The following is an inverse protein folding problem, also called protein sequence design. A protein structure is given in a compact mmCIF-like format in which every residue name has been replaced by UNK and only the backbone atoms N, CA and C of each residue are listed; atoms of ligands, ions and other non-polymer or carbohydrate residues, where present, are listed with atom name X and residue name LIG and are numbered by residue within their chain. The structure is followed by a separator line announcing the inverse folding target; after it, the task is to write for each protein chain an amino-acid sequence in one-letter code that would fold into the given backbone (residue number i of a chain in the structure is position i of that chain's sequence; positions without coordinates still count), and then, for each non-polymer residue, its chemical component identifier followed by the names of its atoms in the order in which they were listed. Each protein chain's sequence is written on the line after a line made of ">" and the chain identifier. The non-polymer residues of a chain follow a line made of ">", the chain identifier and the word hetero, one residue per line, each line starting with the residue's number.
data_IF_660967456184
#
_entry.id   IF_660967456184
#
_cell.length_a   1.000
_cell.length_b   1.000
_cell.length_c   1.000
_cell.angle_alpha   90.00
_cell.angle_beta   90.00
_cell.angle_gamma   90.00
#
_symmetry.space_group_name_H-M   'P 1'
#
loop_
_entity.id
_entity.type
_entity.pdbx_description
1 polymer ?
#
# COMPACT_ATOMS: atom_id res chain seq x y z
N UNK A 1 -34.69 0.91 8.68
CA UNK A 1 -34.20 1.47 9.90
C UNK A 1 -33.11 1.10 10.38
N UNK A 2 -31.82 0.63 9.74
CA UNK A 2 -31.33 -0.41 10.32
C UNK A 2 -30.50 0.64 11.28
N UNK A 3 -30.72 -0.26 12.84
CA UNK A 3 -30.05 0.08 14.09
C UNK A 3 -28.26 0.45 13.61
N UNK A 4 -28.38 2.17 14.29
CA UNK A 4 -27.22 2.68 14.37
C UNK A 4 -26.41 1.50 15.58
N UNK A 5 -25.44 0.35 15.12
CA UNK A 5 -24.78 -0.41 15.86
C UNK A 5 -24.28 0.68 16.72
N UNK A 6 -24.63 0.35 17.83
CA UNK A 6 -24.03 1.11 19.32
C UNK A 6 -22.60 0.42 19.36
N UNK A 7 -21.28 1.23 18.68
CA UNK A 7 -20.00 0.67 19.21
C UNK A 7 -19.20 1.54 20.26
N UNK A 8 -19.71 1.20 21.59
CA UNK A 8 -19.14 2.09 22.40
C UNK A 8 -17.85 2.12 22.85
N UNK A 9 -17.00 0.92 22.09
CA UNK A 9 -15.86 0.90 22.24
C UNK A 9 -14.82 1.77 21.24
N UNK A 10 -15.65 2.28 20.21
CA UNK A 10 -14.89 3.00 19.39
C UNK A 10 -14.31 4.37 19.89
N UNK A 11 -14.92 5.22 20.95
CA UNK A 11 -14.27 6.32 21.71
C UNK A 11 -13.51 5.69 22.75
N UNK A 12 -12.92 4.61 23.20
CA UNK A 12 -12.21 4.37 23.72
C UNK A 12 -11.15 3.37 23.37
N UNK A 13 -10.92 3.44 21.61
CA UNK A 13 -9.85 3.41 21.05
C UNK A 13 -8.94 4.96 20.42
N UNK A 14 -9.46 5.84 21.14
CA UNK A 14 -8.98 7.44 21.39
C UNK A 14 -8.68 7.99 22.73
N UNK A 15 -8.84 7.00 23.61
CA UNK A 15 -8.25 7.48 25.28
C UNK A 15 -6.94 7.17 25.32
N UNK A 16 -6.78 8.36 25.96
CA UNK A 16 -4.98 8.89 26.24
C UNK A 16 -4.62 6.84 27.39
N UNK A 17 -5.34 6.90 28.05
CA UNK A 17 -4.95 5.18 28.53
C UNK A 17 -4.73 4.42 27.40
N UNK A 18 -3.46 3.59 27.79
CA UNK A 18 -2.92 2.41 26.25
C UNK A 18 -3.99 1.37 27.25
N UNK A 19 -3.80 0.82 28.67
CA UNK A 19 -5.06 -0.31 28.56
C UNK A 19 -6.48 -0.34 27.99
N UNK A 20 -6.42 0.47 28.20
CA UNK A 20 -8.42 1.42 27.72
C UNK A 20 -8.10 0.87 26.50
N UNK A 21 -7.14 1.48 25.33
CA UNK A 21 -6.91 1.47 23.66
C UNK A 21 -6.75 -0.27 23.53
N UNK A 22 -5.93 -1.23 24.07
CA UNK A 22 -5.38 -2.45 23.83
C UNK A 22 -6.83 -3.28 24.61
N UNK A 23 -8.01 -2.99 25.55
CA UNK A 23 -8.95 -3.48 25.59
C UNK A 23 -10.24 -3.18 24.51
N UNK A 24 -9.80 -1.68 23.97
CA UNK A 24 -10.63 -1.47 22.83
C UNK A 24 -10.42 -2.21 21.71
N UNK A 25 -9.35 -2.63 21.47
CA UNK A 25 -8.82 -2.75 20.21
C UNK A 25 -8.80 -4.54 20.02
N UNK A 26 -9.20 -5.36 21.35
CA UNK A 26 -9.13 -6.67 21.64
C UNK A 26 -11.26 -6.65 21.37
N UNK A 27 -11.75 -6.12 21.68
CA UNK A 27 -13.17 -6.01 21.57
C UNK A 27 -13.19 -5.29 19.78
N UNK A 28 -12.95 -4.97 19.12
CA UNK A 28 -12.72 -4.63 17.81
C UNK A 28 -12.43 -5.97 17.00
N UNK A 29 -11.61 -6.70 17.35
CA UNK A 29 -11.00 -7.42 16.55
C UNK A 29 -12.29 -8.94 16.80
N UNK A 30 -13.04 -9.00 18.07
CA UNK A 30 -14.36 -9.99 18.62
C UNK A 30 -15.40 -9.72 17.63
N UNK A 31 -15.56 -8.43 17.30
CA UNK A 31 -16.83 -7.46 16.66
C UNK A 31 -16.39 -7.61 15.68
N UNK A 32 -15.37 -7.68 14.46
CA UNK A 32 -15.69 -7.72 13.13
C UNK A 32 -14.83 -8.65 12.98
N UNK A 33 -14.66 -10.19 13.74
CA UNK A 33 -14.84 -11.77 13.54
C UNK A 33 -16.35 -12.45 13.63
N UNK A 34 -16.94 -11.27 13.87
CA UNK A 34 -18.24 -11.64 14.19
C UNK A 34 -19.13 -11.47 12.75
N UNK A 35 -18.66 -12.54 11.64
CA UNK A 35 -19.39 -12.50 9.99
C UNK A 35 -20.54 -11.65 10.34
N UNK A 36 -21.79 -12.09 10.92
CA UNK A 36 -23.11 -11.19 10.23
C UNK A 36 -23.22 -10.17 10.67
N UNK A 37 -22.27 -9.34 11.80
CA UNK A 37 -22.48 -8.06 12.01
C UNK A 37 -21.35 -7.63 10.71
N UNK A 38 -20.12 -7.73 10.38
CA UNK A 38 -19.59 -7.23 9.84
C UNK A 38 -19.94 -7.13 8.22
N UNK A 39 -20.56 -8.28 7.93
CA UNK A 39 -21.64 -8.34 6.45
C UNK A 39 -22.21 -6.79 6.46
N UNK A 40 -22.82 -6.96 7.52
CA UNK A 40 -23.97 -6.01 8.04
C UNK A 40 -23.39 -4.03 8.14
N UNK A 41 -21.99 -4.23 8.14
CA UNK A 41 -21.80 -2.56 8.35
C UNK A 41 -21.80 -1.43 7.23
N UNK A 42 -22.52 -0.82 7.34
CA UNK A 42 -23.12 0.52 6.28
C UNK A 42 -21.41 1.27 6.39
N UNK A 43 -20.96 2.02 5.47
CA UNK A 43 -19.71 2.86 4.91
C UNK A 43 -19.91 3.67 6.18
N UNK A 44 -20.84 4.56 6.63
CA UNK A 44 -20.62 5.26 7.85
C UNK A 44 -20.44 4.50 9.15
N UNK A 45 -20.40 3.09 9.31
CA UNK A 45 -20.07 2.64 10.52
C UNK A 45 -18.61 1.87 9.82
N UNK A 46 -17.82 1.66 8.93
CA UNK A 46 -16.81 1.21 8.50
C UNK A 46 -15.83 2.66 8.98
N UNK A 47 -16.02 3.81 8.57
CA UNK A 47 -15.83 4.91 8.41
C UNK A 47 -14.97 6.08 9.98
N UNK A 48 -16.27 5.15 10.92
CA UNK A 48 -16.36 5.73 12.04
C UNK A 48 -15.14 4.58 12.87
N UNK A 49 -15.58 3.21 12.37
CA UNK A 49 -14.00 2.01 13.11
C UNK A 49 -12.59 2.80 12.73
N UNK A 50 -12.35 3.59 11.39
CA UNK A 50 -10.72 3.69 10.62
C UNK A 50 -11.05 5.13 11.63
N UNK A 51 -11.79 6.00 11.76
CA UNK A 51 -11.51 7.19 12.84
C UNK A 51 -11.32 6.81 13.82
N UNK A 52 -11.87 5.72 14.83
CA UNK A 52 -11.03 5.38 15.99
C UNK A 52 -9.49 4.77 15.30
N UNK A 53 -9.51 3.94 14.78
CA UNK A 53 -8.11 3.25 14.58
C UNK A 53 -7.15 4.52 14.42
N UNK A 54 -7.33 5.20 13.17
CA UNK A 54 -6.21 6.18 13.29
C UNK A 54 -6.00 7.15 14.16
N UNK A 55 -7.38 7.53 15.49
CA UNK A 55 -6.97 8.37 16.71
C UNK A 55 -6.13 6.79 17.68
N UNK A 56 -6.16 5.78 17.62
CA UNK A 56 -5.20 4.62 18.54
C UNK A 56 -4.02 5.09 18.05
N UNK A 57 -3.81 5.10 16.60
CA UNK A 57 -2.26 5.13 16.08
C UNK A 57 -1.75 6.49 16.81
N UNK A 58 -2.28 8.38 16.58
CA UNK A 58 -2.26 9.06 17.06
C UNK A 58 -1.73 9.06 18.28
N UNK A 59 -2.64 8.35 19.21
CA UNK A 59 -2.25 8.03 20.53
C UNK A 59 -0.60 7.42 21.02
N UNK A 60 -0.46 6.49 20.21
CA UNK A 60 0.81 5.29 20.23
C UNK A 60 2.10 6.21 19.74
N UNK A 61 2.39 6.66 20.65
CA UNK A 61 3.90 7.02 20.58
C UNK A 61 5.54 6.70 21.11
N UNK A 62 5.61 5.04 20.74
CA UNK A 62 6.46 4.43 21.50
C UNK A 62 6.77 3.61 20.07
N UNK A 63 7.67 3.55 19.54
CA UNK A 63 8.23 2.96 18.27
C UNK A 63 7.89 1.24 17.76
N UNK A 64 8.21 0.52 18.71
CA UNK A 64 7.97 -0.92 18.82
C UNK A 64 6.37 -0.74 18.95
N UNK A 65 5.89 -0.72 19.91
CA UNK A 65 4.08 -0.24 19.49
C UNK A 65 3.22 0.16 18.61
N UNK A 66 4.07 1.10 18.20
CA UNK A 66 3.85 1.92 16.62
C UNK A 66 3.72 0.65 15.25
N UNK A 67 4.92 -0.08 15.04
CA UNK A 67 4.72 -0.89 14.86
C UNK A 67 4.07 -2.10 14.51
N UNK A 68 3.88 -2.77 15.94
CA UNK A 68 3.04 -3.54 16.36
C UNK A 68 1.31 -3.55 15.62
N UNK A 69 1.26 -2.17 15.99
CA UNK A 69 -0.30 -1.58 15.68
C UNK A 69 -0.69 -1.36 14.14
N UNK A 70 0.29 -0.71 13.35
CA UNK A 70 0.17 -0.81 12.01
C UNK A 70 0.28 -1.96 11.23
N UNK A 71 1.00 -3.11 12.18
CA UNK A 71 0.80 -4.48 11.39
C UNK A 71 -0.59 -5.30 11.98
N UNK A 72 -0.86 -5.25 13.15
CA UNK A 72 -2.44 -5.14 13.71
C UNK A 72 -3.43 -4.84 13.14
N UNK A 73 -3.64 -3.59 12.60
CA UNK A 73 -4.55 -2.50 11.92
C UNK A 73 -4.89 -3.27 10.28
N UNK A 74 -3.36 -4.02 9.98
CA UNK A 74 -3.29 -4.31 7.99
C UNK A 74 -3.90 -5.32 8.49
N UNK A 75 -3.72 -6.24 9.05
CA UNK A 75 -4.22 -7.29 9.39
C UNK A 75 -5.90 -7.96 9.29
N UNK A 76 -6.40 -6.63 9.80
CA UNK A 76 -7.89 -6.84 10.40
C UNK A 76 -8.48 -7.33 8.95
N UNK A 77 -8.04 -7.13 7.72
CA UNK A 77 -8.46 -7.56 6.62
C UNK A 77 -8.94 -8.74 6.68
N UNK A 78 -7.68 -9.76 6.93
CA UNK A 78 -7.57 -11.13 7.08
C UNK A 78 -8.91 -12.27 7.94
N UNK A 79 -9.35 -11.29 9.06
CA UNK A 79 -10.59 -11.34 9.65
C UNK A 79 -12.09 -11.30 9.41
N UNK A 80 -12.35 -10.05 8.45
CA UNK A 80 -13.18 -9.84 7.59
C UNK A 80 -13.93 -11.06 7.22
N UNK A 81 -14.89 -11.01 6.85
CA UNK A 81 -15.68 -11.69 5.43
C UNK A 81 -15.66 -10.81 4.22
N UNK A 82 -15.48 -11.95 2.85
CA UNK A 82 -15.01 -11.58 2.30
C UNK A 82 -15.86 -10.12 1.15
N UNK A 83 -17.03 -10.06 1.70
CA UNK A 83 -17.91 -8.54 1.50
C UNK A 83 -17.41 -7.74 1.63
N UNK A 84 -16.65 -7.79 2.96
CA UNK A 84 -16.87 -6.25 3.92
C UNK A 84 -15.21 -5.96 4.14
N UNK A 85 -14.59 -6.75 3.18
CA UNK A 85 -13.42 -6.17 2.83
C UNK A 85 -13.30 -4.97 2.18
N UNK A 86 -14.09 -4.69 0.56
CA UNK A 86 -13.65 -3.74 -0.29
C UNK A 86 -14.28 -2.12 0.59
N UNK A 87 -15.05 -2.58 1.20
CA UNK A 87 -16.50 -1.54 2.16
C UNK A 87 -15.27 -0.92 3.23
N UNK A 88 -14.41 -1.74 4.15
CA UNK A 88 -13.45 -1.61 4.67
C UNK A 88 -12.12 -1.09 4.55
N UNK A 89 -11.42 -1.24 3.37
CA UNK A 89 -10.37 -0.81 2.79
C UNK A 89 -10.66 0.84 2.03
N UNK A 90 -11.99 0.83 1.54
CA UNK A 90 -12.64 2.21 0.48
C UNK A 90 -12.57 3.40 2.13
N UNK A 91 -12.76 2.81 3.19
CA UNK A 91 -13.19 3.38 4.41
C UNK A 91 -11.79 3.81 5.13
N UNK A 92 -10.60 2.78 5.04
CA UNK A 92 -9.63 3.15 5.42
C UNK A 92 -9.02 4.15 4.25
N UNK A 93 -8.94 4.60 2.71
CA UNK A 93 -8.32 5.34 2.30
C UNK A 93 -9.03 6.62 2.46
N UNK A 94 -10.81 6.98 2.29
CA UNK A 94 -11.19 7.82 2.89
C UNK A 94 -10.92 8.53 4.22
N UNK A 95 -10.36 7.78 4.80
CA UNK A 95 -9.87 8.29 6.64
C UNK A 95 -8.64 8.98 6.14
N UNK A 96 -7.68 7.87 5.29
CA UNK A 96 -6.36 8.98 5.05
C UNK A 96 -6.36 10.13 4.04
N UNK A 97 -6.91 9.73 3.49
CA UNK A 97 -7.37 11.42 2.62
C UNK A 97 -7.87 12.38 3.17
N UNK A 98 -8.81 12.14 3.93
CA UNK A 98 -9.57 13.42 4.75
C UNK A 98 -8.57 13.78 5.48
N UNK A 99 -7.61 13.00 6.34
CA UNK A 99 -7.02 13.40 7.82
C UNK A 99 -5.28 13.58 7.33
N UNK A 100 -4.87 13.44 5.90
CA UNK A 100 -3.41 13.42 5.94
C UNK A 100 -2.80 14.56 5.65
N UNK A 101 -3.38 15.88 5.70
CA UNK A 101 -3.17 16.93 5.68
C UNK A 101 -2.89 17.37 7.24
N UNK A 102 -4.02 16.98 8.02
CA UNK A 102 -3.84 17.63 9.69
C UNK A 102 -2.57 16.78 10.60
N UNK A 103 -2.00 15.85 9.94
CA UNK A 103 -0.96 14.95 10.37
C UNK A 103 0.61 15.78 10.44
N UNK A 104 0.87 16.42 11.61
CA UNK A 104 1.83 16.90 11.80
C UNK A 104 3.25 16.14 11.31
N UNK A 105 4.45 17.19 11.14
CA UNK A 105 5.89 16.14 10.87
C UNK A 105 6.30 15.09 11.70
N UNK A 106 5.57 15.52 13.40
CA UNK A 106 6.64 14.39 14.38
C UNK A 106 5.59 12.92 14.58
N UNK A 107 4.59 13.05 13.62
CA UNK A 107 3.40 11.94 13.41
C UNK A 107 3.65 11.38 12.12
N UNK A 108 4.05 11.63 11.22
CA UNK A 108 4.23 11.43 9.77
C UNK A 108 4.34 10.05 9.64
N UNK A 109 5.47 9.68 10.21
CA UNK A 109 6.77 8.09 9.84
C UNK A 109 5.22 6.90 10.12
N UNK A 110 4.67 7.05 11.47
CA UNK A 110 3.54 6.13 11.98
C UNK A 110 3.05 5.78 10.81
N UNK A 111 2.20 7.21 10.08
CA UNK A 111 1.16 6.98 9.12
C UNK A 111 1.53 6.12 7.99
N UNK A 112 3.07 6.65 7.53
CA UNK A 112 3.54 5.87 6.50
C UNK A 112 3.27 4.90 6.57
N UNK A 113 4.22 4.21 7.58
CA UNK A 113 4.18 2.78 8.07
C UNK A 113 2.61 2.20 7.96
N UNK A 114 1.70 3.17 8.50
CA UNK A 114 0.42 2.24 8.11
C UNK A 114 0.09 2.01 6.78
N UNK A 115 0.11 2.91 5.63
CA UNK A 115 -0.04 2.95 4.50
C UNK A 115 0.43 1.85 4.39
N UNK A 116 1.74 1.90 4.02
CA UNK A 116 2.57 0.70 3.48
C UNK A 116 2.04 -0.47 4.21
N UNK A 117 2.43 -0.78 4.89
CA UNK A 117 1.37 -2.42 5.64
C UNK A 117 -0.07 -2.49 5.54
N UNK A 118 -1.12 -1.65 5.33
CA UNK A 118 -2.47 -1.73 4.74
C UNK A 118 -2.20 -1.83 3.18
N UNK A 119 -1.36 -1.38 2.46
CA UNK A 119 -1.00 -1.61 0.87
C UNK A 119 -0.50 -2.68 0.77
N UNK A 120 0.25 -3.08 1.51
CA UNK A 120 1.07 -4.84 1.72
C UNK A 120 0.12 -5.80 1.71
N UNK A 121 -0.81 -5.80 2.57
CA UNK A 121 -1.94 -6.54 3.63
C UNK A 121 -2.80 -6.87 1.89
N UNK A 122 -3.47 -5.64 1.22
CA UNK A 122 -4.35 -5.58 0.43
C UNK A 122 -3.85 -6.52 -0.88
N UNK A 123 -2.22 -6.39 -1.08
CA UNK A 123 -1.78 -7.01 -1.87
C UNK A 123 -1.47 -8.54 -1.96
N UNK A 124 -1.62 -8.63 -0.43
CA UNK A 124 -1.02 -10.31 -0.03
C UNK A 124 -2.84 -10.92 -0.43
N UNK A 125 -3.99 -10.54 0.31
CA UNK A 125 -4.97 -10.65 0.21
C UNK A 125 -6.16 -10.53 -1.39
N UNK A 126 -4.99 -10.35 -2.84
CA UNK A 126 -5.47 -10.73 -3.87
C UNK A 126 -4.97 -12.42 -4.27
N UNK A 127 -4.53 -12.99 -3.38
CA UNK A 127 -4.11 -14.68 -3.61
C UNK A 127 -4.98 -15.26 -2.78
N UNK A 128 -5.65 -16.42 -3.35
CA UNK A 128 -6.10 -17.37 -3.29
C UNK A 128 -6.00 -17.82 -2.00
N UNK A 129 -6.67 -17.88 -1.10
CA UNK A 129 -6.96 -18.77 0.37
C UNK A 129 -5.79 -20.20 0.18
N UNK A 130 -4.98 -20.53 0.70
CA UNK A 130 -4.56 -21.38 0.73
C UNK A 130 -4.57 -22.72 1.69
N UNK A 131 -5.87 -21.97 2.62
CA UNK A 131 -6.66 -22.91 3.40
C UNK A 131 -7.41 -23.84 2.55
N UNK A 132 -8.14 -23.69 1.62
CA UNK A 132 -9.11 -24.35 0.78
C UNK A 132 -8.22 -25.54 0.00
N UNK A 133 -7.00 -25.21 -0.64
CA UNK A 133 -6.07 -26.22 -0.96
C UNK A 133 -5.68 -27.47 -0.13
N UNK A 134 -5.92 -27.45 0.85
CA UNK A 134 -5.12 -28.36 2.03
C UNK A 134 -6.09 -29.63 1.92
N UNK A 135 -7.61 -29.34 1.48
CA UNK A 135 -8.64 -30.74 1.70
C UNK A 135 -8.20 -31.37 0.13
N UNK A 136 -7.53 -31.34 -1.32
CA UNK A 136 -7.83 -31.56 -2.54
C UNK A 136 -6.32 -31.90 -2.50
N UNK A 137 -5.33 -32.80 -1.61
CA UNK A 137 -4.03 -33.52 -1.95
C UNK A 137 -4.66 -35.02 -2.15
N UNK A 138 -5.10 -35.28 -3.44
CA UNK A 138 -4.87 -36.35 -4.10
C UNK A 138 -5.57 -36.65 -5.49
N UNK A 139 -4.65 -35.93 -6.39
CA UNK A 139 -4.46 -36.08 -7.94
C UNK A 139 -2.92 -35.36 -8.46
N UNK A 140 -2.29 -35.70 -8.24
CA UNK A 140 -1.02 -35.33 -9.34
C UNK A 140 -0.98 -35.37 -10.86
N UNK A 141 -0.65 -34.58 -11.65
CA UNK A 141 -0.49 -34.61 -13.00
C UNK A 141 -1.82 -33.97 -13.92
N UNK A 142 -1.38 -32.70 -14.62
CA UNK A 142 -1.89 -32.57 -16.00
C UNK A 142 -3.43 -31.39 -15.54
N UNK A 143 -2.74 -30.39 -14.64
CA UNK A 143 -3.72 -29.13 -14.65
C UNK A 143 -3.24 -28.10 -15.02
N UNK A 144 -3.71 -27.34 -15.90
CA UNK A 144 -3.02 -26.13 -16.36
C UNK A 144 -2.38 -25.34 -14.76
N UNK A 145 -1.18 -24.81 -14.95
CA UNK A 145 -1.33 -24.17 -13.31
C UNK A 145 -2.40 -23.04 -12.57
N UNK A 146 -2.79 -23.49 -12.15
CA UNK A 146 -4.69 -22.71 -11.70
C UNK A 146 -3.73 -21.65 -11.14
N UNK A 147 -3.91 -20.29 -11.61
CA UNK A 147 -3.30 -19.10 -10.81
C UNK A 147 -3.42 -18.88 -9.34
N UNK A 148 -2.50 -18.40 -8.80
CA UNK A 148 -2.44 -18.53 -7.67
C UNK A 148 -3.05 -16.89 -7.26
N UNK A 149 -3.31 -16.31 -8.02
CA UNK A 149 -4.21 -14.83 -7.94
C UNK A 149 -5.86 -15.41 -8.17
N UNK A 150 -6.61 -14.45 -6.86
CA UNK A 150 -8.00 -14.26 -6.95
C UNK A 150 -8.54 -13.18 -8.12
N UNK A 151 -8.99 -13.99 -8.70
CA UNK A 151 -9.46 -12.26 -10.40
C UNK A 151 -10.17 -11.01 -9.74
N UNK A 152 -11.42 -11.96 -9.28
CA UNK A 152 -12.32 -10.56 -8.56
C UNK A 152 -11.74 -9.95 -7.01
N UNK A 153 -10.06 -10.58 -6.30
CA UNK A 153 -9.70 -9.64 -5.41
C UNK A 153 -8.88 -8.75 -5.78
N UNK A 154 -8.64 -9.18 -7.39
CA UNK A 154 -7.55 -8.23 -7.75
C UNK A 154 -7.78 -7.09 -8.32
N UNK A 155 -9.17 -7.54 -9.36
CA UNK A 155 -10.66 -6.82 -9.50
C UNK A 155 -10.24 -5.52 -8.45
N UNK A 156 -11.06 -5.76 -7.70
CA UNK A 156 -11.39 -5.11 -6.31
C UNK A 156 -10.04 -4.19 -5.95
N UNK A 157 -8.67 -4.56 -5.53
CA UNK A 157 -7.77 -4.14 -5.13
C UNK A 157 -6.68 -3.14 -6.07
N UNK A 158 -7.11 -3.39 -7.17
CA UNK A 158 -6.48 -2.80 -8.39
C UNK A 158 -7.65 -1.35 -8.76
N UNK A 159 -8.77 -1.33 -8.87
CA UNK A 159 -9.68 -0.61 -8.54
C UNK A 159 -9.84 0.22 -7.34
N UNK A 160 -9.73 0.04 -6.40
CA UNK A 160 -9.05 0.90 -5.52
C UNK A 160 -8.16 1.83 -5.49
N UNK A 161 -7.02 0.84 -5.85
CA UNK A 161 -5.95 2.18 -6.22
C UNK A 161 -6.15 2.83 -7.43
N UNK A 162 -6.98 2.54 -8.33
CA UNK A 162 -7.45 4.01 -9.04
C UNK A 162 -8.41 4.82 -8.84
N UNK A 163 -9.38 4.18 -7.67
CA UNK A 163 -10.04 5.18 -7.09
C UNK A 163 -9.49 6.25 -5.72
N UNK A 164 -8.19 5.87 -5.40
CA UNK A 164 -7.94 7.03 -4.33
C UNK A 164 -6.47 6.92 -4.70
N UNK A 165 -5.22 6.53 -4.44
CA UNK A 165 -3.68 7.05 -4.66
C UNK A 165 -3.70 7.53 -6.24
N UNK A 166 -3.99 6.85 -6.96
CA UNK A 166 -3.61 7.06 -8.50
C UNK A 166 -4.91 7.32 -8.96
N UNK A 167 -5.64 8.01 -7.83
CA UNK A 167 -7.15 8.55 -8.99
C UNK A 167 -6.41 9.96 -9.88
N UNK A 168 -6.87 10.33 -10.57
CA UNK A 168 -6.67 11.44 -11.45
C UNK A 168 -7.84 12.84 -10.83
N UNK A 169 -7.31 13.68 -10.62
CA UNK A 169 -7.80 14.88 -10.39
C UNK A 169 -9.54 15.53 -10.70
N UNK A 170 -9.36 14.92 -12.10
CA UNK A 170 -10.38 15.55 -12.77
C UNK A 170 -11.75 14.09 -12.48
N UNK A 171 -11.41 12.81 -11.72
CA UNK A 171 -12.14 11.45 -11.50
C UNK A 171 -12.92 11.95 -10.09
N UNK A 172 -11.78 12.66 -8.83
CA UNK A 172 -12.17 13.13 -8.04
C UNK A 172 -13.19 14.41 -8.05
N UNK A 173 -12.84 15.29 -8.81
CA UNK A 173 -13.87 16.08 -8.84
C UNK A 173 -15.06 16.01 -9.54
N UNK A 174 -15.17 15.06 -10.28
CA UNK A 174 -16.47 14.66 -10.99
C UNK A 174 -17.06 13.84 -9.66
N UNK A 175 -16.55 13.36 -8.87
CA UNK A 175 -17.29 12.57 -7.46
C UNK A 175 -17.70 13.30 -6.65
N UNK A 176 -16.96 14.37 -6.39
CA UNK A 176 -17.10 15.14 -5.67
C UNK A 176 -18.92 16.37 -5.86
N UNK A 177 -18.47 16.46 -7.69
CA UNK A 177 -19.93 17.44 -8.26
C UNK A 177 -21.05 16.10 -8.20
N UNK A 178 -21.00 15.09 -8.20
CA UNK A 178 -21.69 13.94 -8.20
C UNK A 178 -22.44 13.77 -6.94
N UNK A 179 -21.51 13.67 -5.69
CA UNK A 179 -22.08 13.59 -4.25
C UNK A 179 -23.30 14.64 -3.98
N UNK A 180 -23.22 16.23 -4.48
CA UNK A 180 -23.48 17.12 -4.17
C UNK A 180 -24.87 17.13 -4.76
N UNK A 181 -24.94 16.35 -5.76
CA UNK A 181 -26.30 16.05 -6.71
C UNK A 181 -26.81 15.06 -6.28
N UNK A 182 -26.34 13.93 -5.77
CA UNK A 182 -27.34 12.46 -5.58
C UNK A 182 -27.25 12.06 -4.12
N UNK A 183 -27.17 10.96 -3.95
CA UNK A 183 -26.95 10.42 -2.76
C UNK A 183 -25.30 10.05 -2.56
N UNK A 184 -24.82 10.69 -1.06
CA UNK A 184 -24.13 10.62 -0.45
C UNK A 184 -23.48 9.65 -0.43
N UNK A 185 -22.03 9.13 -1.31
CA UNK A 185 -21.46 8.02 -0.76
C UNK A 185 -20.03 8.83 0.04
N UNK A 186 -20.61 7.98 1.35
CA UNK A 186 -19.58 8.85 2.38
C UNK A 186 -18.58 8.24 2.70
N UNK A 187 -18.13 7.49 1.36
CA UNK A 187 -16.41 6.79 1.23
C UNK A 187 -16.30 7.51 -0.06
N UNK A 188 -16.90 8.25 -0.55
CA UNK A 188 -16.40 8.68 -2.03
C UNK A 188 -14.95 9.33 -1.77
N UNK A 189 -13.78 9.15 -2.90
CA UNK A 189 -13.12 9.58 -2.76
C UNK A 189 -13.28 11.40 -3.56
N UNK A 190 -13.32 11.94 -2.21
CA UNK A 190 -12.76 13.98 -2.52
C UNK A 190 -11.31 13.60 -2.80
N UNK A 191 -11.04 14.81 -2.97
CA UNK A 191 -9.57 15.66 -3.05
C UNK A 191 -8.37 14.93 -2.67
N UNK A 192 -8.25 13.91 -3.22
CA UNK A 192 -7.05 13.13 -2.94
C UNK A 192 -5.48 13.96 -2.36
N UNK A 193 -4.92 13.93 -1.12
CA UNK A 193 -3.67 14.53 -1.15
C UNK A 193 -2.73 14.54 -1.50
N UNK A 194 -2.09 15.48 -2.05
CA UNK A 194 -0.62 14.65 -3.12
C UNK A 194 0.16 14.30 -2.18
N UNK A 195 0.72 14.35 -1.39
CA UNK A 195 2.01 13.55 -0.01
C UNK A 195 1.00 11.89 0.20
N UNK A 196 -0.16 12.07 0.07
CA UNK A 196 -0.60 10.65 0.11
C UNK A 196 -0.26 9.50 -1.05
N UNK A 197 -0.68 10.35 -2.03
CA UNK A 197 -0.22 9.84 -3.65
C UNK A 197 1.19 9.45 -3.72
N UNK A 198 2.33 10.15 -3.40
CA UNK A 198 3.53 10.42 -3.36
C UNK A 198 3.87 9.05 -2.88
N UNK A 199 3.45 8.98 -1.77
CA UNK A 199 4.09 8.22 -0.69
C UNK A 199 3.63 6.60 -1.41
N UNK A 200 2.15 6.74 -2.02
CA UNK A 200 2.27 5.31 -2.28
C UNK A 200 2.70 5.34 -3.46
N UNK A 201 3.14 5.98 -4.47
CA UNK A 201 4.07 5.77 -5.83
C UNK A 201 5.41 5.70 -5.31
N UNK A 202 6.31 5.92 -4.16
CA UNK A 202 7.18 5.34 -3.02
C UNK A 202 7.24 3.70 -2.61
N UNK A 203 6.02 2.98 -2.85
CA UNK A 203 5.95 2.11 -1.76
C UNK A 203 5.22 0.16 -2.55
N UNK A 204 4.55 1.11 -3.99
CA UNK A 204 3.97 0.47 -4.71
C UNK A 204 4.49 -0.93 -4.76
N UNK A 205 5.78 -0.75 -5.63
CA UNK A 205 6.97 -1.56 -5.88
C UNK A 205 7.66 -2.64 -5.27
N UNK A 206 7.66 -2.16 -4.20
CA UNK A 206 8.32 -2.67 -2.65
C UNK A 206 7.02 -3.98 -2.59
N UNK A 207 5.97 -3.17 -1.88
CA UNK A 207 5.37 -4.22 -1.37
C UNK A 207 4.84 -5.44 -2.74
N UNK A 208 4.33 -4.63 -4.06
CA UNK A 208 4.38 -5.72 -5.12
C UNK A 208 5.13 -6.89 -4.46
N UNK A 209 7.15 -6.64 -4.67
CA UNK A 209 8.00 -7.86 -5.07
C UNK A 209 7.69 -8.39 -3.52
N UNK A 210 6.78 -7.87 -2.29
CA UNK A 210 6.76 -8.72 -0.98
C UNK A 210 5.59 -9.87 -1.43
N UNK A 211 5.35 -9.90 -2.21
CA UNK A 211 4.10 -10.65 -2.61
C UNK A 211 4.26 -11.31 -3.82
N UNK A 212 5.54 -11.33 -4.62
CA UNK A 212 5.90 -12.26 -5.86
C UNK A 212 5.00 -11.69 -6.58
N UNK A 213 4.24 -10.04 -6.65
CA UNK A 213 4.11 -9.82 -8.19
C UNK A 213 5.13 -9.34 -9.05
N UNK A 214 6.88 -9.53 -8.72
CA UNK A 214 7.71 -9.00 -9.45
C UNK A 214 7.84 -10.07 -10.41
N UNK A 215 7.72 -11.44 -10.13
CA UNK A 215 8.07 -12.42 -10.82
C UNK A 215 7.63 -12.83 -12.25
N UNK A 216 8.52 -12.62 -12.80
CA UNK A 216 8.53 -12.25 -14.20
C UNK A 216 8.07 -13.68 -15.73
N UNK A 217 7.83 -14.86 -14.39
CA UNK A 217 7.64 -15.99 -15.03
C UNK A 217 6.24 -16.41 -14.60
N UNK A 218 5.53 -15.66 -13.54
CA UNK A 218 3.72 -15.87 -13.19
C UNK A 218 3.33 -14.97 -14.41
N UNK A 219 2.71 -15.20 -15.36
CA UNK A 219 1.83 -14.63 -16.57
C UNK A 219 1.06 -13.54 -15.83
N UNK A 220 -0.43 -14.28 -14.67
CA UNK A 220 -0.89 -13.52 -14.14
C UNK A 220 -0.33 -12.41 -13.23
N UNK A 221 0.80 -12.49 -12.57
CA UNK A 221 1.22 -11.32 -11.73
C UNK A 221 1.96 -10.50 -13.03
N UNK A 222 2.49 -10.83 -14.04
CA UNK A 222 2.82 -9.84 -14.80
C UNK A 222 1.47 -8.71 -15.20
N UNK A 223 0.04 -9.54 -15.73
CA UNK A 223 -1.06 -9.38 -16.06
C UNK A 223 -1.80 -7.63 -14.96
N UNK A 224 -1.02 -8.40 -13.57
CA UNK A 224 -1.62 -7.54 -12.17
C UNK A 224 -1.07 -6.49 -12.14
N UNK A 225 0.46 -6.66 -12.62
CA UNK A 225 1.51 -5.76 -12.62
C UNK A 225 1.23 -4.61 -13.82
N UNK A 226 1.20 -5.03 -14.65
CA UNK A 226 1.46 -4.16 -16.27
C UNK A 226 -0.37 -3.50 -15.87
N UNK A 227 -1.74 -3.51 -15.25
CA UNK A 227 -2.57 -2.68 -14.47
C UNK A 227 -2.28 -1.76 -13.76
N UNK A 228 -1.31 -1.95 -12.73
CA UNK A 228 -1.25 -1.14 -11.50
C UNK A 228 -0.45 -0.03 -12.47
N UNK A 229 0.65 -0.85 -12.90
CA UNK A 229 1.60 0.03 -14.01
C UNK A 229 1.25 1.08 -15.30
N UNK A 230 -0.42 0.77 -15.71
CA UNK A 230 -1.19 1.68 -16.65
C UNK A 230 -1.64 2.59 -15.45
N UNK A 231 -1.97 2.41 -14.17
CA UNK A 231 -2.51 3.62 -13.67
C UNK A 231 -1.34 4.79 -13.26
N UNK A 232 -0.51 3.96 -13.06
CA UNK A 232 0.23 5.17 -12.67
C UNK A 232 1.43 5.91 -13.76
N UNK A 233 1.37 5.42 -15.51
CA UNK A 233 1.70 5.63 -16.29
C UNK A 233 0.25 6.98 -16.77
N UNK A 234 -0.90 6.44 -16.73
CA UNK A 234 -2.23 7.82 -16.62
C UNK A 234 -1.63 8.87 -15.76
N UNK A 235 -1.65 8.45 -14.39
CA UNK A 235 -1.06 9.76 -13.86
C UNK A 235 -0.28 10.59 -13.91
N UNK A 236 1.00 9.71 -14.22
CA UNK A 236 2.42 10.58 -14.99
C UNK A 236 1.41 11.55 -15.85
N UNK A 237 0.99 10.82 -17.02
CA UNK A 237 1.10 11.86 -18.17
C UNK A 237 0.04 12.92 -17.67
N UNK A 238 -1.65 12.98 -16.69
CA UNK A 238 -2.11 13.59 -16.67
C UNK A 238 -2.53 14.32 -15.01
N UNK A 239 -1.60 14.27 -14.40
CA UNK A 239 -2.10 14.67 -13.04
C UNK A 239 -1.82 16.45 -13.37
N UNK A 240 -1.98 17.22 -12.16
CA UNK A 240 -1.80 18.56 -12.48
C UNK A 240 -0.37 18.76 -11.56
N UNK A 241 0.00 17.88 -10.65
CA UNK A 241 0.89 18.06 -9.82
C UNK A 241 2.38 17.35 -10.17
N UNK A 242 3.40 18.44 -10.85
CA UNK A 242 4.59 18.03 -11.28
C UNK A 242 5.39 17.09 -10.34
N UNK A 243 5.53 16.90 -9.19
CA UNK A 243 5.98 16.55 -8.15
C UNK A 243 5.29 15.23 -8.23
N UNK A 244 3.52 14.50 -8.54
CA UNK A 244 3.60 13.81 -8.58
C UNK A 244 3.36 12.74 -10.12
N UNK A 245 3.86 13.50 -11.01
CA UNK A 245 4.25 13.40 -12.47
C UNK A 245 5.80 12.25 -12.03
N UNK A 246 6.68 13.54 -11.63
CA UNK A 246 8.30 12.83 -11.46
C UNK A 246 8.38 11.88 -10.50
N UNK A 247 7.40 11.35 -9.46
CA UNK A 247 7.31 10.21 -8.95
C UNK A 247 7.08 8.92 -9.61
N UNK A 248 5.60 9.23 -10.65
CA UNK A 248 5.23 8.54 -10.84
C UNK A 248 6.39 7.69 -12.33
N UNK A 249 6.72 8.67 -12.78
CA UNK A 249 8.11 8.44 -13.69
C UNK A 249 9.06 7.49 -12.85
N UNK A 250 9.53 7.91 -12.04
CA UNK A 250 10.48 7.59 -10.75
C UNK A 250 10.40 5.87 -10.70
N UNK A 251 8.93 5.89 -10.45
CA UNK A 251 8.61 4.38 -9.58
C UNK A 251 8.53 3.06 -11.23
N UNK A 252 7.75 3.71 -12.34
CA UNK A 252 7.59 2.98 -13.63
C UNK A 252 8.83 2.65 -13.75
N UNK A 253 10.52 3.49 -13.76
CA UNK A 253 11.65 3.19 -14.11
C UNK A 253 12.63 1.98 -13.44
N UNK A 254 11.93 1.67 -12.22
CA UNK A 254 12.25 1.19 -10.79
C UNK A 254 12.96 -0.45 -11.59
N UNK A 255 14.34 -0.67 -11.54
CA UNK A 255 14.99 -2.20 -12.11
C UNK A 255 14.44 -3.36 -11.92
N UNK A 256 13.92 -3.33 -10.93
CA UNK A 256 12.88 -4.56 -10.25
C UNK A 256 11.91 -5.16 -11.43
N UNK A 257 10.86 -4.13 -11.98
CA UNK A 257 10.49 -4.44 -12.69
C UNK A 257 10.59 -5.00 -13.57
N UNK A 258 10.08 -6.06 -14.24
CA UNK A 258 10.19 -7.12 -15.50
C UNK A 258 10.17 -6.28 -16.87
N UNK A 259 9.84 -5.39 -17.19
CA UNK A 259 9.88 -4.86 -18.41
C UNK A 259 11.51 -4.08 -18.65
N UNK A 260 11.65 -3.45 -17.30
CA UNK A 260 13.19 -2.61 -17.03
C UNK A 260 14.18 -3.47 -16.97
N UNK A 261 14.23 -4.73 -16.38
CA UNK A 261 15.55 -5.64 -16.21
C UNK A 261 15.83 -5.95 -17.79
N UNK A 262 15.40 -6.00 -19.09
CA UNK A 262 15.85 -6.46 -20.27
C UNK A 262 16.57 -5.26 -20.64
N UNK A 263 16.08 -3.78 -20.42
CA UNK A 263 16.93 -2.29 -20.94
C UNK A 263 18.13 -2.38 -19.70
N UNK A 264 17.71 -2.86 -18.27
CA UNK A 264 19.00 -2.53 -17.85
C UNK A 264 20.47 -3.58 -18.19
N UNK A 265 19.99 -4.98 -18.61
CA UNK A 265 20.96 -5.91 -18.81
C UNK A 265 21.80 -5.40 -20.77
N UNK A 266 20.91 -4.44 -21.43
CA UNK A 266 21.51 -4.20 -22.36
C UNK A 266 22.21 -3.21 -22.84
N UNK A 267 22.10 -2.39 -21.31
CA UNK A 267 22.72 -0.97 -20.95
C UNK A 267 24.34 -1.53 -20.83
N UNK A 268 25.27 -2.66 -20.30
CA UNK A 268 26.19 -3.04 -19.50
C UNK A 268 26.99 -3.19 -20.92
N UNK A 269 28.31 -2.23 -20.90
CA UNK A 269 28.75 -2.66 -22.03
C UNK A 269 30.33 -3.49 -21.83
N UNK A 270 30.47 -4.25 -22.46
CA UNK A 270 31.16 -5.56 -22.41
C UNK A 270 32.65 -4.85 -21.82
N UNK A 271 33.37 -4.95 -20.42
CA UNK A 271 34.54 -4.24 -20.80
C UNK A 271 35.60 -5.37 -21.33
N UNK A 272 35.92 -4.91 -22.18
CA UNK A 272 36.72 -5.38 -22.98
C UNK A 272 38.37 -5.98 -22.14
N UNK A 273 38.73 -7.00 -21.59
CA UNK A 273 39.92 -7.50 -21.17
C UNK A 273 41.24 -6.47 -22.26
N UNK A 274 41.64 -5.38 -21.73
CA UNK A 274 42.75 -5.07 -22.34
C UNK A 274 43.91 -5.46 -21.73
N UNK A 275 44.93 -6.80 -21.32
CA UNK A 275 46.14 -6.46 -21.10
C UNK A 275 46.72 -5.86 -21.71
N UNK A 276 47.27 -5.14 -21.22
CA UNK A 276 49.10 -4.65 -21.28
C UNK A 276 50.09 -4.64 -20.15
N UNK A 277 50.42 -5.91 -20.50
CA UNK A 277 52.05 -5.57 -20.43
C UNK A 277 52.56 -4.56 -20.85
N UNK A 278 53.50 -4.17 -20.14
CA UNK A 278 54.88 -3.39 -20.54
C UNK A 278 55.39 -2.87 -19.08
N UNK A 279 57.18 -3.50 -18.94
CA UNK A 279 57.28 -2.68 -17.31
C UNK A 279 58.27 -1.13 -18.52
N UNK A 280 58.19 -0.37 -17.61
CA UNK A 280 59.63 0.61 -17.62
C UNK A 280 59.60 1.46 -16.48
N UNK A 281 60.80 1.16 -16.00
CA UNK A 281 61.10 2.37 -14.72
C UNK A 281 61.25 3.47 -15.13
N UNK A 282 60.92 4.81 -14.23
CA UNK A 282 61.39 5.77 -13.80
C UNK A 282 61.35 6.14 -12.14
N UNK A 283 62.42 6.46 -11.99
CA UNK A 283 63.04 6.91 -10.13
C UNK A 283 62.49 7.85 -9.53
N UNK A 284 62.34 7.62 -8.24
CA UNK A 284 62.01 8.67 -7.14
C UNK A 284 62.24 10.36 -7.23
N UNK A 285 61.12 11.32 -6.90
CA UNK A 285 61.80 12.25 -6.05
C UNK A 285 61.14 12.07 -4.60
N UNK A 286 61.33 12.59 -3.75
CA UNK A 286 61.19 13.19 -2.28
C UNK A 286 59.89 14.32 -2.55
N UNK A 287 59.42 14.54 -1.65
CA UNK A 287 58.43 15.37 -1.46
C UNK A 287 57.26 15.29 0.45
N UNK A 288 57.64 15.14 1.20
CA UNK A 288 57.65 16.49 2.19
C UNK A 288 55.62 16.19 2.82
N UNK A 289 55.36 15.82 3.21
CA UNK A 289 53.95 15.94 3.74
C UNK A 289 53.83 17.14 4.93
N UNK A 290 53.33 18.15 4.47
CA UNK A 290 53.05 19.18 5.50
C UNK A 290 51.77 19.74 6.20
N UNK A 291 51.35 19.19 7.60
CA UNK A 291 51.24 19.96 8.22
C UNK A 291 49.29 20.92 7.99
N UNK A 292 48.76 20.06 9.04
CA UNK A 292 47.48 20.79 9.75
C UNK A 292 48.03 21.62 10.42
N UNK A 293 47.20 22.46 10.90
CA UNK A 293 47.67 23.62 12.15
C UNK A 293 46.15 24.29 12.39
N UNK A 294 45.54 24.13 13.46
CA UNK A 294 44.54 24.46 14.18
C UNK A 294 43.04 24.62 13.62
#
# INVERSE_FOLDING_TARGET
>A
MASQGNMPFIRNLASSDRKIRTSALASLHTFLSAKHISSALGPLDVLKLWKGLFFALWMCDRAIPQQTLCAELADLIFILPREAVLPWLRAFWATMSREWTGIDVLRMEKFLLLVRRVVGAGFKWMKKNSAAAAGAQKEEEEKEKESVWDAQRVDEIVKLLGEYPFALEEATMEADRQNLEGEQDPCAPHTIPVGLKMHVLDIWVDEAGKVGLLDAEDQAAAEILQRISTLVDLLEQRSYSPAVKIRSKESLADDRLPGNKKASAAAKPEAADVNMDDDDDIQSDDGSWDGFND
#
